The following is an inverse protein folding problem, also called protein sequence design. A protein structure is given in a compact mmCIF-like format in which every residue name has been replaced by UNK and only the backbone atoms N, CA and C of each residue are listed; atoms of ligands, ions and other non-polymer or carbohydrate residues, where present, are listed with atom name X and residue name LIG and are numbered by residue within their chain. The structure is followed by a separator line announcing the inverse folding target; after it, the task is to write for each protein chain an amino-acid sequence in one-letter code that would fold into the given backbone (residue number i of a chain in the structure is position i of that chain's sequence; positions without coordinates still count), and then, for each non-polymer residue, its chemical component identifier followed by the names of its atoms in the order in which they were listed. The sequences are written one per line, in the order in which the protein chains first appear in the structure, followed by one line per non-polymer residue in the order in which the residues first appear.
data_IF_268737641594
#
_entry.id   IF_268737641594
#
_cell.length_a   1.000
_cell.length_b   1.000
_cell.length_c   1.000
_cell.angle_alpha   90.00
_cell.angle_beta   90.00
_cell.angle_gamma   90.00
#
_symmetry.space_group_name_H-M   'P 1'
#
loop_
_entity.id
_entity.type
_entity.pdbx_description
1 polymer ?
#
# COMPACT_ATOMS: atom_id res chain seq x y z
N UNK A 1 16.48 -0.56 -7.08
CA UNK A 1 15.85 -1.35 -5.19
C UNK A 1 14.41 -0.89 -5.15
N UNK A 2 13.43 -0.19 -6.02
CA UNK A 2 12.66 0.32 -5.97
C UNK A 2 11.26 -0.39 -6.21
N UNK A 3 11.78 -0.69 -7.55
CA UNK A 3 10.91 -1.52 -8.54
C UNK A 3 10.41 -3.20 -7.96
N UNK A 4 11.74 -3.60 -7.06
CA UNK A 4 11.69 -4.51 -6.12
C UNK A 4 10.20 -4.73 -5.73
N UNK A 5 10.45 -3.43 -4.53
CA UNK A 5 9.83 -3.09 -3.78
C UNK A 5 8.20 -2.66 -4.05
N UNK A 6 8.02 -2.35 -5.11
CA UNK A 6 6.73 -2.07 -5.78
C UNK A 6 6.36 -3.56 -6.42
N UNK A 7 7.31 -4.26 -6.33
CA UNK A 7 6.58 -5.71 -6.85
C UNK A 7 6.30 -6.60 -5.59
N UNK A 8 7.17 -6.45 -4.48
CA UNK A 8 6.54 -7.11 -3.65
C UNK A 8 5.09 -6.80 -3.52
N UNK A 9 5.14 -5.21 -2.79
CA UNK A 9 3.56 -4.46 -1.79
C UNK A 9 2.54 -4.77 -2.70
N UNK A 10 2.65 -4.96 -3.69
CA UNK A 10 1.75 -5.33 -5.38
C UNK A 10 1.09 -7.14 -4.50
N UNK A 11 1.62 -7.51 -4.46
CA UNK A 11 1.71 -8.97 -4.30
C UNK A 11 0.67 -8.97 -2.50
N UNK A 12 2.04 -8.43 -1.76
CA UNK A 12 0.48 -8.29 -0.49
C UNK A 12 -0.68 -7.56 -0.42
N UNK A 13 -0.53 -6.67 -1.29
CA UNK A 13 -2.18 -5.79 -1.73
C UNK A 13 -2.97 -7.04 -2.27
N UNK A 14 -2.55 -7.84 -2.98
CA UNK A 14 -3.43 -8.84 -3.82
C UNK A 14 -3.88 -9.79 -2.28
N UNK A 15 -2.82 -10.14 -1.47
CA UNK A 15 -3.14 -10.89 -0.74
C UNK A 15 -4.20 -10.60 0.75
N UNK A 16 -4.02 -8.71 0.49
CA UNK A 16 -4.32 -8.43 1.81
C UNK A 16 -6.11 -7.94 1.27
N UNK A 17 -6.20 -7.80 -0.18
CA UNK A 17 -7.70 -7.91 -0.54
C UNK A 17 -8.26 -8.67 -0.53
N UNK A 18 -7.76 -10.44 -0.97
CA UNK A 18 -8.35 -11.50 -1.18
C UNK A 18 -9.24 -11.15 0.63
N UNK A 19 -8.52 -11.26 1.35
CA UNK A 19 -8.26 -12.13 2.87
C UNK A 19 -9.48 -10.76 2.84
N UNK A 20 -10.01 -9.53 3.00
CA UNK A 20 -10.58 -8.77 3.67
C UNK A 20 -12.36 -8.85 2.95
N UNK A 21 -13.12 -8.86 3.92
CA UNK A 21 -14.88 -8.60 3.39
C UNK A 21 -15.36 -7.44 2.74
N UNK A 22 -13.59 -6.43 3.55
CA UNK A 22 -14.87 -4.99 3.42
C UNK A 22 -13.71 -4.21 1.93
N UNK A 23 -14.71 -4.09 1.47
CA UNK A 23 -14.31 -3.11 0.02
C UNK A 23 -13.87 -1.64 0.58
N UNK A 24 -14.24 -1.39 1.21
CA UNK A 24 -13.31 0.18 1.96
C UNK A 24 -12.10 0.02 1.73
N UNK A 25 -11.60 -1.13 2.88
CA UNK A 25 -9.74 -1.20 2.93
C UNK A 25 -9.56 -1.35 1.81
N UNK A 26 -9.69 -2.85 1.53
CA UNK A 26 -9.39 -3.31 -0.53
C UNK A 26 -9.25 -1.51 -1.17
N UNK A 27 -9.91 -0.82 -0.85
CA UNK A 27 -9.64 0.47 -2.36
C UNK A 27 -9.29 1.59 -1.20
N UNK A 28 -8.70 1.77 0.15
CA UNK A 28 -7.82 1.54 0.88
C UNK A 28 -6.63 1.52 0.20
N UNK A 29 -6.27 0.66 0.45
CA UNK A 29 -4.67 -0.09 0.02
C UNK A 29 -4.06 -0.13 -1.18
N UNK A 30 -5.18 -0.15 -2.56
CA UNK A 30 -5.14 -0.06 -3.64
C UNK A 30 -5.05 1.44 -4.25
N UNK A 31 -5.46 2.32 -3.71
CA UNK A 31 -5.10 4.17 -3.54
C UNK A 31 -3.73 4.33 -3.04
N UNK A 32 -3.41 3.57 -2.09
CA UNK A 32 -2.31 3.95 -1.37
C UNK A 32 -0.79 3.55 -2.54
N UNK A 33 -1.45 2.00 -2.89
CA UNK A 33 -0.17 1.55 -4.13
C UNK A 33 -0.10 2.51 -5.21
N UNK A 34 -1.16 2.76 -5.82
CA UNK A 34 -1.62 3.81 -7.16
C UNK A 34 -0.64 4.98 -6.70
N UNK A 35 -0.73 5.28 -5.51
CA UNK A 35 0.18 6.52 -5.15
C UNK A 35 0.96 6.45 -5.19
N UNK A 36 1.76 5.42 -4.79
CA UNK A 36 3.22 4.89 -4.40
C UNK A 36 4.03 4.95 -5.96
N UNK A 37 2.85 4.05 -6.81
CA UNK A 37 3.79 3.94 -7.72
C UNK A 37 3.92 5.26 -8.95
N UNK A 38 2.87 5.90 -8.33
CA UNK A 38 3.35 7.32 -9.44
C UNK A 38 4.30 7.98 -8.87
N UNK A 39 4.37 8.35 -7.93
CA UNK A 39 5.61 9.00 -7.39
C UNK A 39 6.75 8.56 -7.44
N UNK A 40 6.99 7.13 -7.71
CA UNK A 40 8.18 6.51 -7.96
C UNK A 40 8.18 6.46 -9.96
N UNK A 41 7.19 6.76 -10.42
CA UNK A 41 6.94 6.77 -11.75
C UNK A 41 7.28 8.00 -12.44
N UNK A 42 6.99 9.13 -11.76
CA UNK A 42 7.13 10.44 -11.57
C UNK A 42 8.82 10.84 -11.51
N UNK A 43 9.39 10.15 -10.04
CA UNK A 43 10.37 10.64 -9.95
C UNK A 43 11.45 10.04 -11.07
N UNK A 44 11.08 9.00 -11.47
CA UNK A 44 12.01 8.41 -12.53
C UNK A 44 11.78 9.03 -14.11
N UNK A 45 10.63 9.09 -14.32
CA UNK A 45 10.59 10.51 -15.45
C UNK A 45 11.42 11.73 -15.21
N UNK A 46 11.72 12.34 -14.30
CA UNK A 46 12.29 13.47 -13.80
C UNK A 46 11.44 14.33 -14.06
N UNK A 47 10.42 14.66 -14.33
CA UNK A 47 9.10 15.65 -14.90
C UNK A 47 9.24 16.62 -13.73
N UNK A 48 9.42 15.82 -12.27
CA UNK A 48 9.12 17.35 -11.11
C UNK A 48 10.83 16.44 -10.20
N UNK A 49 11.30 17.55 -9.73
CA UNK A 49 12.59 17.31 -8.94
C UNK A 49 12.24 17.27 -7.40
N UNK A 50 12.00 16.18 -7.64
CA UNK A 50 11.34 15.73 -6.06
C UNK A 50 12.54 14.82 -5.54
N UNK A 51 12.86 15.47 -4.00
CA UNK A 51 13.68 14.63 -3.44
C UNK A 51 13.28 13.26 -3.27
N UNK A 52 14.60 12.30 -3.72
CA UNK A 52 14.12 10.93 -3.71
C UNK A 52 13.71 10.13 -2.35
N UNK A 53 13.68 10.87 -1.15
CA UNK A 53 13.24 10.41 -0.13
C UNK A 53 11.89 10.79 0.32
N UNK A 54 11.06 11.47 -1.21
CA UNK A 54 9.68 11.52 -0.93
C UNK A 54 8.71 9.95 -1.13
N UNK A 55 9.62 9.20 -1.47
CA UNK A 55 9.52 7.75 -1.74
C UNK A 55 8.86 7.22 -0.34
N UNK A 56 9.80 7.62 0.42
CA UNK A 56 9.41 6.75 1.62
C UNK A 56 8.09 6.95 2.27
N UNK A 57 7.46 8.53 2.33
CA UNK A 57 6.10 8.80 3.20
C UNK A 57 5.13 7.58 2.25
N UNK A 58 4.84 7.63 0.92
CA UNK A 58 3.77 6.38 0.58
C UNK A 58 4.06 4.86 1.03
N UNK A 59 5.61 4.96 1.29
CA UNK A 59 5.96 3.39 1.42
C UNK A 59 5.82 2.87 2.74
N UNK A 60 5.39 3.89 4.07
CA UNK A 60 5.45 4.00 5.32
C UNK A 60 4.08 3.91 5.58
N UNK A 61 3.50 4.69 5.01
CA UNK A 61 1.71 4.60 4.74
C UNK A 61 1.41 3.43 4.10
N UNK A 62 1.77 2.73 3.28
CA UNK A 62 1.61 1.16 2.64
C UNK A 62 1.83 0.41 3.82
N UNK A 63 2.78 0.61 4.31
CA UNK A 63 3.20 -0.75 5.53
C UNK A 63 2.28 -0.11 6.79
N UNK A 64 2.34 1.04 6.46
CA UNK A 64 1.36 1.10 7.97
C UNK A 64 -0.34 0.93 8.20
N UNK A 65 -0.58 1.15 6.36
CA UNK A 65 -2.07 0.19 6.19
C UNK A 65 -1.88 -1.19 6.39
N UNK A 66 -1.08 -1.93 5.47
CA UNK A 66 -0.79 -3.15 5.63
C UNK A 66 -1.06 -3.66 7.46
N UNK A 67 -0.30 -3.37 7.83
CA UNK A 67 -0.19 -3.78 9.54
C UNK A 67 -1.40 -3.08 9.81
N UNK A 68 -2.38 -1.76 9.50
CA UNK A 68 -3.61 -1.75 10.24
C UNK A 68 -4.78 -2.50 9.59
N UNK A 69 -4.43 -2.99 8.65
CA UNK A 69 -5.55 -4.10 7.86
C UNK A 69 -5.44 -5.61 8.92
N UNK A 70 -3.96 -6.23 9.04
CA UNK A 70 -3.82 -7.07 9.36
C UNK A 70 -4.34 -6.99 10.96
N UNK A 71 -4.50 -6.00 12.02
CA UNK A 71 -4.38 -5.39 13.00
C UNK A 71 -5.80 -5.08 13.05
N UNK A 72 -6.89 -5.21 12.49
CA UNK A 72 -8.19 -4.62 12.80
C UNK A 72 -9.11 -5.90 12.00
N UNK A 73 -8.63 -7.01 11.29
CA UNK A 73 -8.87 -8.22 11.38
C UNK A 73 -8.48 -9.43 12.30
N UNK A 74 -7.86 -8.47 13.58
CA UNK A 74 -7.97 -9.33 14.50
C UNK A 74 -9.47 -9.68 15.31
N UNK A 75 -10.01 -10.42 15.13
CA UNK A 75 -11.58 -10.66 15.47
C UNK A 75 -11.08 -10.33 17.42
N UNK A 76 -12.14 -9.78 17.43
CA UNK A 76 -12.54 -9.49 19.56
C UNK A 76 -14.08 -9.31 19.37
N UNK A 77 -14.57 -9.31 18.77
CA UNK A 77 -15.82 -9.71 18.43
C UNK A 77 -16.98 -10.24 17.33
N UNK A 78 -17.06 -11.65 17.14
CA UNK A 78 -18.05 -12.01 16.97
C UNK A 78 -18.62 -11.79 15.12
N UNK A 79 -18.34 -11.17 14.17
CA UNK A 79 -18.11 -10.98 12.97
C UNK A 79 -16.80 -10.43 12.20
N UNK A 80 -16.29 -11.43 12.03
CA UNK A 80 -14.52 -11.53 11.25
C UNK A 80 -14.99 -10.75 10.17
N UNK A 81 -14.34 -10.61 9.32
CA UNK A 81 -14.15 -10.67 7.92
C UNK A 81 -14.87 -12.20 7.05
#
# INVERSE_FOLDING_TARGET
MDYFFLFISFFAIIQATGSTTNEWISYGLWTSWVALFLLIFNIKFGWVNLAENLKFIPAFTLVGLHLYNMRYCQCDSNECC
#
